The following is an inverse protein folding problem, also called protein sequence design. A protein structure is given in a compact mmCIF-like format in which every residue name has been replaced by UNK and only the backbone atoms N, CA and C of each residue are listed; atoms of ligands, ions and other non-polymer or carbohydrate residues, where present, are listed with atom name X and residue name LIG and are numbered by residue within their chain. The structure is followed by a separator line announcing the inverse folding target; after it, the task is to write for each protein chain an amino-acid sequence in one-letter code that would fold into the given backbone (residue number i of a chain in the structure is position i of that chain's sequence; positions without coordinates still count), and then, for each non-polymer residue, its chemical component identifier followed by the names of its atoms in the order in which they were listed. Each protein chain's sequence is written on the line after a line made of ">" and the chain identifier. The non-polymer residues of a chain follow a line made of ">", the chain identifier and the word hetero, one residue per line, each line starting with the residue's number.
data_IF_239388670370
#
_entry.id   IF_239388670370
#
_cell.length_a   1.000
_cell.length_b   1.000
_cell.length_c   1.000
_cell.angle_alpha   90.00
_cell.angle_beta   90.00
_cell.angle_gamma   90.00
#
_symmetry.space_group_name_H-M   'P 1'
#
loop_
_entity.id
_entity.type
_entity.pdbx_description
1 polymer ?
#
# COMPACT_ATOMS: atom_id res chain seq x y z
N UNK A 1 -88.80 9.13 12.20
CA UNK A 1 -87.23 9.74 12.93
C UNK A 1 -86.35 8.48 12.13
N UNK A 2 -87.16 6.92 12.11
CA UNK A 2 -86.41 6.07 11.77
C UNK A 2 -85.71 5.87 10.48
N UNK A 3 -86.42 6.53 9.84
CA UNK A 3 -85.82 6.43 8.29
C UNK A 3 -84.60 7.31 8.12
N UNK A 4 -84.53 8.55 8.94
CA UNK A 4 -83.63 9.78 8.78
C UNK A 4 -82.17 9.20 9.29
N UNK A 5 -82.50 8.37 10.81
CA UNK A 5 -81.47 7.64 11.08
C UNK A 5 -80.37 6.38 10.02
N UNK A 6 -81.30 5.65 9.41
CA UNK A 6 -81.17 4.77 8.16
C UNK A 6 -79.90 5.16 7.14
N UNK A 7 -81.03 6.66 7.05
CA UNK A 7 -79.96 7.92 6.01
C UNK A 7 -78.89 7.73 6.11
N UNK A 8 -78.72 8.39 7.42
CA UNK A 8 -77.69 8.95 7.79
C UNK A 8 -76.22 7.90 7.69
N UNK A 9 -77.09 6.57 8.70
CA UNK A 9 -76.14 5.85 8.34
C UNK A 9 -75.25 5.22 7.10
N UNK A 10 -76.12 5.04 6.46
CA UNK A 10 -75.51 5.24 4.98
C UNK A 10 -75.21 6.04 4.03
N UNK A 11 -74.97 6.98 4.65
CA UNK A 11 -74.08 8.31 4.14
C UNK A 11 -72.94 7.91 5.08
N UNK A 12 -73.09 7.49 6.09
CA UNK A 12 -71.67 7.78 6.63
C UNK A 12 -70.98 6.50 6.66
N UNK A 13 -71.65 5.33 5.74
CA UNK A 13 -71.15 4.24 5.73
C UNK A 13 -70.63 3.99 4.28
N UNK A 14 -70.98 4.90 3.02
CA UNK A 14 -70.42 4.92 2.17
C UNK A 14 -69.25 6.15 2.11
N UNK A 15 -69.48 7.17 2.72
CA UNK A 15 -68.24 8.22 3.29
C UNK A 15 -67.02 7.26 3.63
N UNK A 16 -67.30 6.13 4.34
CA UNK A 16 -66.24 5.63 4.91
C UNK A 16 -65.62 4.37 4.40
N UNK A 17 -66.39 3.99 3.45
CA UNK A 17 -65.89 2.70 2.23
C UNK A 17 -65.29 4.04 0.91
N UNK A 18 -65.88 5.30 0.65
CA UNK A 18 -65.12 5.82 0.19
C UNK A 18 -63.87 6.20 0.78
N UNK A 19 -63.63 6.77 1.79
CA UNK A 19 -62.54 7.31 2.65
C UNK A 19 -61.29 5.86 2.14
N UNK A 20 -61.76 4.78 2.83
CA UNK A 20 -61.09 2.94 2.84
C UNK A 20 -60.55 3.17 0.80
N UNK A 21 -61.42 3.50 0.16
CA UNK A 21 -60.93 2.47 -1.40
C UNK A 21 -60.14 3.93 -1.92
N UNK A 22 -60.09 5.19 -1.46
CA UNK A 22 -59.34 6.42 -1.79
C UNK A 22 -57.89 6.60 -1.04
N UNK A 23 -57.77 5.29 0.09
CA UNK A 23 -56.70 5.97 1.44
C UNK A 23 -56.07 4.68 1.64
N UNK A 24 -57.23 3.83 2.16
CA UNK A 24 -56.20 2.64 2.57
C UNK A 24 -55.43 1.76 1.96
N UNK A 25 -56.03 1.44 0.77
CA UNK A 25 -56.20 0.61 -0.46
C UNK A 25 -54.55 0.59 -0.55
N UNK A 26 -53.78 1.64 -0.50
CA UNK A 26 -52.43 2.13 -1.39
C UNK A 26 -51.33 2.63 -0.24
N UNK A 27 -51.61 1.83 1.37
CA UNK A 27 -50.54 1.86 1.84
C UNK A 27 -50.35 0.30 2.47
N UNK A 28 -49.00 -0.18 2.67
CA UNK A 28 -49.04 -1.05 3.08
C UNK A 28 -47.91 -0.99 4.68
N UNK A 29 -48.65 -2.25 5.19
CA UNK A 29 -47.96 -1.83 7.16
C UNK A 29 -47.22 -2.84 7.52
N UNK A 30 -45.80 -2.89 7.96
CA UNK A 30 -45.04 -4.05 8.87
C UNK A 30 -44.63 -3.56 9.66
N UNK A 31 -45.37 -4.14 11.04
CA UNK A 31 -44.43 -4.23 12.26
C UNK A 31 -43.29 -4.84 12.48
N UNK A 32 -42.73 -5.86 11.73
CA UNK A 32 -41.49 -6.47 11.62
C UNK A 32 -40.39 -6.48 10.92
N UNK A 33 -40.02 -5.06 11.39
CA UNK A 33 -38.62 -4.24 11.08
C UNK A 33 -37.64 -3.41 11.95
N UNK A 34 -36.47 -3.74 11.34
CA UNK A 34 -35.60 -3.39 12.26
C UNK A 34 -34.25 -2.58 11.88
N UNK A 35 -33.78 -1.54 12.27
CA UNK A 35 -32.69 -0.76 11.93
C UNK A 35 -31.57 -1.71 11.81
N UNK A 36 -30.72 -1.60 10.74
CA UNK A 36 -29.94 -2.31 10.24
C UNK A 36 -28.90 -1.34 9.92
N UNK A 37 -27.60 -1.43 9.48
CA UNK A 37 -26.28 -0.78 9.08
C UNK A 37 -24.63 -1.43 9.18
N UNK A 38 -23.86 -0.39 8.54
CA UNK A 38 -22.71 -1.44 8.42
C UNK A 38 -22.12 -1.42 9.71
N UNK A 39 -21.29 -2.64 9.98
CA UNK A 39 -20.86 -2.87 11.11
C UNK A 39 -19.06 -3.39 10.29
N UNK A 40 -18.30 -2.02 11.19
CA UNK A 40 -16.61 -2.32 10.09
C UNK A 40 -16.17 -3.23 11.39
N UNK A 41 -15.88 -4.11 11.46
CA UNK A 41 -14.77 -4.89 12.58
C UNK A 41 -13.38 -4.56 12.02
N UNK A 42 -13.13 -3.78 13.72
CA UNK A 42 -11.65 -3.42 13.47
C UNK A 42 -10.36 -4.35 13.95
N UNK A 43 -9.86 -5.04 12.79
CA UNK A 43 -8.84 -5.90 13.31
C UNK A 43 -7.62 -5.90 13.14
N UNK A 44 -6.36 -6.25 14.02
CA UNK A 44 -4.80 -6.11 14.34
C UNK A 44 -4.68 -6.70 12.79
N UNK A 45 -3.13 -6.23 12.14
CA UNK A 45 -2.66 -7.09 11.25
C UNK A 45 -1.47 -7.62 11.68
N UNK A 46 -0.93 -7.10 12.74
CA UNK A 46 0.00 -7.70 13.69
C UNK A 46 -0.30 -8.58 14.93
N UNK A 47 0.55 -9.46 15.49
CA UNK A 47 0.01 -9.76 16.91
C UNK A 47 1.09 -9.15 17.82
N UNK A 48 0.49 -9.18 19.10
CA UNK A 48 1.04 -8.74 20.29
C UNK A 48 0.56 -8.42 21.15
N UNK A 49 1.11 -7.58 22.09
CA UNK A 49 0.19 -7.63 23.64
C UNK A 49 -0.16 -5.89 23.44
N UNK A 50 -1.80 -6.36 24.02
CA UNK A 50 -2.08 -4.82 23.89
C UNK A 50 -1.63 -3.88 24.94
N UNK A 51 -0.95 -2.89 24.29
CA UNK A 51 -0.38 -1.89 25.83
C UNK A 51 -1.08 -0.63 25.83
N UNK A 52 -2.32 0.01 24.98
CA UNK A 52 -3.33 0.92 25.48
C UNK A 52 -4.09 0.95 24.64
N UNK A 53 -5.71 1.10 25.25
CA UNK A 53 -6.86 0.92 24.61
C UNK A 53 -7.16 2.80 24.33
N UNK A 54 -7.94 3.16 23.49
CA UNK A 54 -7.87 4.98 23.50
C UNK A 54 -9.67 4.85 23.38
N UNK A 55 -10.25 3.86 22.98
CA UNK A 55 -11.48 4.43 23.19
C UNK A 55 -12.14 2.84 23.77
N UNK A 56 -14.10 3.10 24.35
CA UNK A 56 -14.75 2.12 24.80
C UNK A 56 -15.93 2.05 23.86
N UNK A 57 -16.59 0.73 24.37
CA UNK A 57 -17.72 0.80 23.75
C UNK A 57 -18.94 2.47 24.43
N UNK A 58 -19.74 2.42 23.17
CA UNK A 58 -20.35 3.88 23.17
C UNK A 58 -20.15 4.98 23.21
N UNK A 59 -18.77 5.46 22.65
CA UNK A 59 -17.87 6.73 22.46
C UNK A 59 -18.08 6.88 20.70
N UNK A 60 -18.00 7.82 20.43
CA UNK A 60 -17.79 8.25 19.34
C UNK A 60 -16.24 8.33 18.85
N UNK A 61 -15.91 8.01 17.44
CA UNK A 61 -14.43 7.72 16.96
C UNK A 61 -14.86 8.57 15.81
N UNK A 62 -13.75 9.60 15.55
CA UNK A 62 -13.08 10.02 13.84
C UNK A 62 -12.47 9.26 13.04
N UNK A 63 -12.86 8.93 11.64
CA UNK A 63 -11.78 8.36 11.18
C UNK A 63 -9.83 9.35 11.05
N UNK A 64 -9.05 7.99 11.63
CA UNK A 64 -7.69 8.03 11.17
C UNK A 64 -7.66 8.61 13.05
N UNK A 65 -8.55 7.98 13.99
CA UNK A 65 -8.28 8.41 15.10
C UNK A 65 -7.79 6.97 16.02
N UNK A 66 -6.81 6.92 16.89
CA UNK A 66 -5.90 5.67 17.21
C UNK A 66 -7.23 5.09 18.30
N UNK A 67 -7.15 3.83 17.93
CA UNK A 67 -8.48 3.08 18.56
C UNK A 67 -7.85 2.44 19.59
N UNK A 68 -6.73 1.88 19.02
CA UNK A 68 -5.69 0.50 20.10
C UNK A 68 -3.85 0.25 19.76
N UNK A 69 -3.22 0.48 20.73
CA UNK A 69 -1.80 0.06 20.53
C UNK A 69 -1.47 -0.74 21.08
N UNK A 70 -0.31 -1.43 20.05
CA UNK A 70 0.31 -3.40 20.38
C UNK A 70 1.68 -2.79 20.73
N UNK A 71 2.04 -3.56 21.61
CA UNK A 71 3.55 -3.40 21.98
C UNK A 71 4.71 -3.70 20.57
N UNK A 72 5.39 -2.15 20.24
CA UNK A 72 5.78 -1.51 19.45
C UNK A 72 7.51 -2.24 19.41
N UNK A 73 7.97 -3.25 20.66
CA UNK A 73 9.59 -2.99 20.80
C UNK A 73 10.27 -3.72 19.77
N UNK A 74 9.47 -5.24 19.39
CA UNK A 74 10.23 -5.67 18.44
C UNK A 74 10.10 -5.05 16.66
N UNK A 75 9.46 -4.16 16.62
CA UNK A 75 9.25 -3.70 15.47
C UNK A 75 10.11 -2.48 15.86
N UNK A 76 10.19 -1.71 16.57
CA UNK A 76 11.39 -0.73 17.16
C UNK A 76 12.77 -1.25 16.20
N UNK A 77 12.80 -2.49 16.94
CA UNK A 77 14.22 -3.32 17.06
C UNK A 77 14.62 -3.07 15.34
N UNK A 78 13.10 -4.23 14.75
CA UNK A 78 13.39 -4.29 13.12
C UNK A 78 13.88 -3.31 12.39
N UNK A 79 13.08 -2.01 13.33
CA UNK A 79 13.31 -1.02 12.21
C UNK A 79 14.50 -0.31 11.75
N UNK A 80 15.39 0.27 13.67
CA UNK A 80 16.45 0.16 13.59
C UNK A 80 17.81 -0.37 12.85
N UNK A 81 17.28 -1.93 12.77
CA UNK A 81 18.51 -2.74 12.40
C UNK A 81 18.28 -2.21 10.69
N UNK A 82 17.13 -2.27 10.24
CA UNK A 82 16.76 -1.84 8.97
C UNK A 82 17.24 -0.40 8.58
N UNK A 83 17.17 0.59 9.39
CA UNK A 83 18.28 1.86 9.14
C UNK A 83 19.80 1.56 9.52
N UNK A 84 20.14 1.12 10.04
CA UNK A 84 21.60 0.61 10.18
C UNK A 84 22.38 -0.44 9.06
N UNK A 85 21.27 -1.25 8.26
CA UNK A 85 21.50 -1.94 7.18
C UNK A 85 21.65 -0.84 6.06
N UNK A 86 20.66 -0.09 5.56
CA UNK A 86 20.58 0.97 4.86
C UNK A 86 21.47 1.63 4.90
N UNK A 87 22.24 2.36 6.14
CA UNK A 87 23.54 2.91 6.19
C UNK A 87 24.67 2.33 5.65
N UNK A 88 25.18 1.05 6.17
CA UNK A 88 25.97 0.27 5.55
C UNK A 88 25.90 0.37 4.22
N UNK A 89 24.48 -0.08 3.30
CA UNK A 89 24.69 -0.18 2.17
C UNK A 89 24.63 0.98 1.17
N UNK A 90 24.31 2.04 2.10
CA UNK A 90 24.57 3.30 1.20
C UNK A 90 26.48 3.41 1.20
N UNK A 91 26.90 3.46 2.00
CA UNK A 91 28.66 3.36 2.71
C UNK A 91 29.45 2.65 1.77
N UNK A 92 28.70 1.25 1.79
CA UNK A 92 29.58 0.04 0.53
C UNK A 92 29.21 0.40 -0.89
N UNK A 93 28.29 1.52 -1.52
CA UNK A 93 27.72 1.63 -2.78
C UNK A 93 28.76 2.61 -3.14
N UNK A 94 28.91 3.72 -2.53
CA UNK A 94 29.83 5.02 -1.91
C UNK A 94 31.28 4.36 -2.37
N UNK A 95 31.78 3.18 -1.85
CA UNK A 95 32.96 2.35 -1.91
C UNK A 95 33.64 1.99 -3.36
N UNK A 96 31.84 1.33 -3.93
CA UNK A 96 31.94 0.70 -5.41
C UNK A 96 32.04 2.11 -6.39
N UNK A 97 31.76 3.15 -6.39
CA UNK A 97 31.83 4.27 -6.94
C UNK A 97 33.24 4.83 -6.85
N UNK A 98 33.75 4.77 -6.01
CA UNK A 98 35.13 5.41 -5.75
C UNK A 98 36.02 4.27 -6.24
N UNK A 99 35.83 3.19 -6.15
CA UNK A 99 36.44 2.08 -6.55
C UNK A 99 36.94 2.21 -8.20
N UNK A 100 36.20 2.65 -9.28
CA UNK A 100 35.86 3.38 -10.44
C UNK A 100 37.29 4.14 -10.77
N UNK A 101 36.71 5.55 -9.81
CA UNK A 101 37.63 6.58 -9.73
C UNK A 101 39.14 6.27 -9.60
N UNK A 102 39.58 5.43 -8.89
CA UNK A 102 40.95 4.82 -8.33
C UNK A 102 41.19 4.14 -9.61
N UNK A 103 40.61 3.06 -10.40
CA UNK A 103 41.20 2.37 -11.31
C UNK A 103 41.34 3.16 -12.58
N UNK A 104 40.52 3.91 -12.32
CA UNK A 104 40.58 5.21 -13.62
C UNK A 104 41.51 5.85 -13.63
N UNK A 105 42.46 6.11 -12.27
CA UNK A 105 43.41 7.34 -12.05
C UNK A 105 44.83 6.50 -12.21
N UNK A 106 44.39 5.03 -11.74
CA UNK A 106 45.86 3.94 -12.12
C UNK A 106 45.89 3.84 -13.47
N UNK A 107 44.95 3.66 -14.36
CA UNK A 107 45.08 3.20 -15.63
C UNK A 107 46.16 4.34 -16.59
N UNK A 108 45.74 6.01 -15.84
CA UNK A 108 46.58 6.86 -16.37
C UNK A 108 47.86 6.99 -16.14
N UNK A 109 48.29 6.52 -14.40
CA UNK A 109 49.52 5.89 -14.46
C UNK A 109 50.28 5.12 -14.87
N UNK A 110 49.35 4.02 -15.15
CA UNK A 110 50.22 2.49 -16.35
C UNK A 110 50.58 3.14 -17.64
N UNK A 111 48.91 3.75 -18.05
CA UNK A 111 49.65 4.55 -19.43
C UNK A 111 51.37 5.37 -19.56
N UNK A 112 51.23 6.00 -18.70
CA UNK A 112 52.47 6.65 -18.50
C UNK A 112 53.67 6.20 -18.44
N UNK A 113 53.87 5.06 -17.80
CA UNK A 113 54.75 3.97 -17.66
C UNK A 113 54.90 3.34 -18.45
N UNK A 114 53.89 2.62 -19.84
CA UNK A 114 54.20 1.87 -20.75
C UNK A 114 54.58 3.04 -21.82
N UNK A 115 54.75 4.53 -22.16
CA UNK A 115 54.92 5.11 -22.71
C UNK A 115 56.21 5.66 -22.38
N UNK A 116 56.61 5.78 -21.07
CA UNK A 116 58.39 5.40 -21.09
C UNK A 116 58.98 4.41 -21.66
N UNK A 117 58.58 3.13 -21.19
CA UNK A 117 58.96 1.56 -21.80
C UNK A 117 59.22 1.70 -23.38
N UNK A 118 58.00 1.87 -23.78
CA UNK A 118 57.71 2.36 -25.42
C UNK A 118 58.91 3.37 -25.67
N UNK A 119 58.82 4.15 -25.35
CA UNK A 119 60.09 5.37 -25.77
C UNK A 119 61.50 4.55 -25.57
N UNK A 120 62.05 3.79 -24.38
CA UNK A 120 63.14 2.96 -24.24
C UNK A 120 63.25 2.47 -25.25
N UNK A 121 62.34 1.42 -25.51
CA UNK A 121 62.29 0.36 -26.26
C UNK A 121 62.99 0.95 -27.76
N UNK A 122 62.49 2.01 -28.37
CA UNK A 122 62.65 2.54 -29.64
C UNK A 122 63.92 3.36 -29.34
N UNK A 123 64.44 4.07 -28.29
CA UNK A 123 65.65 4.37 -28.89
C UNK A 123 66.83 3.27 -28.58
N UNK A 124 66.29 2.15 -27.70
CA UNK A 124 67.63 0.83 -28.24
C UNK A 124 67.40 -0.23 -29.11
N UNK A 125 66.47 0.11 -30.01
CA UNK A 125 66.02 -0.30 -31.44
C UNK A 125 66.63 0.39 -32.39
N UNK A 126 66.92 1.69 -32.24
CA UNK A 126 67.68 2.71 -33.09
C UNK A 126 68.87 2.58 -33.25
N UNK A 127 69.43 2.54 -31.41
CA UNK A 127 71.09 2.21 -31.54
C UNK A 127 71.64 1.09 -31.33
N UNK A 128 70.92 -0.24 -32.04
CA UNK A 128 71.04 -1.60 -31.98
C UNK A 128 71.32 -1.68 -33.71
N UNK A 129 71.01 -0.50 -34.48
CA UNK A 129 71.20 -0.84 -35.56
C UNK A 129 72.92 -0.14 -35.88
N UNK A 130 73.53 0.64 -34.77
CA UNK A 130 74.33 1.27 -34.87
C UNK A 130 75.71 0.45 -33.88
N UNK A 131 75.16 -1.05 -34.11
CA UNK A 131 76.16 -1.49 -33.05
C UNK A 131 76.38 -0.80 -31.58
N UNK A 132 75.73 0.06 -30.87
CA UNK A 132 76.24 0.61 -29.86
C UNK A 132 75.45 -0.14 -28.43
N UNK A 133 74.82 -0.68 -28.68
CA UNK A 133 73.57 -1.68 -27.72
C UNK A 133 74.23 -3.00 -27.53
N UNK A 134 74.14 -3.54 -26.64
CA UNK A 134 74.03 -5.42 -26.69
C UNK A 134 72.85 -5.90 -26.64
N UNK A 135 72.48 -7.15 -27.16
CA UNK A 135 71.46 -7.55 -27.56
C UNK A 135 70.34 -8.20 -26.15
N UNK A 136 70.95 -7.84 -24.82
CA UNK A 136 70.80 -8.47 -24.12
C UNK A 136 70.28 -6.93 -23.43
N UNK A 137 70.43 -5.81 -23.86
CA UNK A 137 69.64 -4.50 -22.99
C UNK A 137 68.76 -4.30 -24.01
N UNK A 138 68.58 -5.01 -25.37
CA UNK A 138 67.41 -4.73 -26.11
C UNK A 138 66.61 -6.13 -25.71
N UNK A 139 66.68 -7.02 -25.83
CA UNK A 139 65.98 -8.10 -24.69
C UNK A 139 65.55 -7.39 -23.40
N UNK A 140 66.11 -7.13 -22.80
CA UNK A 140 65.73 -6.30 -21.51
C UNK A 140 64.51 -5.28 -21.62
N UNK A 141 64.67 -4.27 -22.83
CA UNK A 141 63.55 -3.15 -23.24
C UNK A 141 62.31 -3.81 -23.21
N UNK A 142 62.64 -4.92 -24.58
CA UNK A 142 60.97 -5.80 -25.45
C UNK A 142 60.46 -6.45 -23.77
N UNK A 143 61.22 -6.47 -22.99
CA UNK A 143 60.16 -7.28 -21.80
C UNK A 143 60.20 -6.52 -20.51
N UNK A 144 60.57 -5.55 -20.80
CA UNK A 144 59.81 -4.30 -19.90
C UNK A 144 58.80 -3.59 -20.96
N UNK A 145 58.75 -3.43 -21.74
CA UNK A 145 57.67 -3.03 -22.59
C UNK A 145 56.36 -3.84 -22.53
N UNK A 146 56.25 -5.58 -22.31
CA UNK A 146 55.49 -6.39 -22.66
C UNK A 146 54.98 -6.04 -21.44
N UNK A 147 55.83 -6.03 -20.00
CA UNK A 147 55.42 -6.42 -18.83
C UNK A 147 54.86 -5.14 -18.52
N UNK A 148 54.59 -4.18 -18.79
CA UNK A 148 53.95 -2.80 -18.55
C UNK A 148 52.66 -2.77 -19.97
N UNK A 149 52.92 -3.27 -21.07
CA UNK A 149 51.73 -3.27 -21.59
C UNK A 149 50.32 -4.49 -20.88
N UNK A 150 50.85 -5.29 -20.19
CA UNK A 150 49.94 -6.16 -19.67
C UNK A 150 49.51 -5.74 -18.31
N UNK A 151 50.30 -4.99 -17.60
CA UNK A 151 49.85 -4.33 -16.54
C UNK A 151 49.13 -3.56 -16.59
N UNK A 152 49.01 -2.57 -17.70
CA UNK A 152 48.01 -1.57 -18.34
C UNK A 152 46.76 -2.37 -18.03
N UNK A 153 46.70 -3.45 -19.35
CA UNK A 153 45.38 -4.02 -19.72
C UNK A 153 45.05 -5.07 -18.47
N UNK A 154 45.52 -5.38 -17.47
CA UNK A 154 44.98 -5.89 -16.37
C UNK A 154 44.42 -4.87 -15.58
N UNK A 155 44.91 -3.78 -15.55
CA UNK A 155 44.08 -2.50 -14.77
C UNK A 155 43.04 -1.80 -16.05
N UNK A 156 43.01 -2.30 -17.29
CA UNK A 156 41.74 -1.87 -17.72
C UNK A 156 40.51 -2.74 -17.46
N UNK A 157 41.21 -3.84 -17.45
CA UNK A 157 39.55 -5.07 -16.78
C UNK A 157 39.60 -4.80 -15.53
N UNK A 158 40.39 -4.57 -14.77
CA UNK A 158 39.59 -4.08 -13.27
C UNK A 158 38.74 -2.97 -12.96
N UNK A 159 39.12 -2.45 -13.84
CA UNK A 159 38.40 -0.92 -14.39
C UNK A 159 37.15 -1.36 -15.05
N UNK A 160 36.75 -1.96 -16.38
CA UNK A 160 35.77 -2.61 -16.49
C UNK A 160 34.78 -3.51 -15.39
N UNK A 161 35.50 -4.13 -14.48
CA UNK A 161 35.01 -4.80 -13.97
C UNK A 161 34.36 -3.88 -12.91
N UNK A 162 35.12 -3.14 -12.28
CA UNK A 162 34.58 -1.99 -10.99
C UNK A 162 33.24 -1.36 -12.17
N UNK A 163 33.23 -0.84 -13.30
CA UNK A 163 32.67 -0.37 -13.51
C UNK A 163 30.95 -1.16 -13.91
N UNK A 164 31.21 -2.42 -14.39
CA UNK A 164 30.05 -2.69 -14.94
C UNK A 164 28.75 -3.13 -13.29
N UNK A 165 29.82 -2.69 -11.72
CA UNK A 165 28.63 -2.54 -11.12
C UNK A 165 28.16 -1.63 -10.56
N UNK A 166 28.28 -0.44 -11.45
CA UNK A 166 27.38 0.96 -11.27
C UNK A 166 27.20 1.69 -12.51
N UNK A 167 27.40 0.96 -13.44
CA UNK A 167 27.20 1.46 -15.00
C UNK A 167 25.76 1.85 -15.10
N UNK A 168 24.98 2.53 -15.50
CA UNK A 168 23.87 2.99 -15.90
C UNK A 168 22.89 3.13 -14.35
N UNK A 169 23.61 3.53 -13.09
CA UNK A 169 22.77 3.75 -12.03
C UNK A 169 23.52 5.03 -11.39
N UNK A 170 22.87 5.69 -10.72
CA UNK A 170 23.06 6.70 -9.62
C UNK A 170 22.84 5.97 -8.22
N UNK A 171 23.96 6.92 -7.51
CA UNK A 171 23.99 6.27 -5.88
C UNK A 171 22.08 5.87 -5.77
N UNK A 172 21.42 6.82 -5.59
CA UNK A 172 20.29 6.42 -5.40
C UNK A 172 19.02 5.40 -6.05
N UNK A 173 19.41 5.06 -7.17
CA UNK A 173 19.01 3.95 -8.15
C UNK A 173 19.76 3.09 -7.81
N UNK A 174 20.66 2.64 -7.03
CA UNK A 174 21.66 1.42 -7.37
C UNK A 174 20.48 0.23 -6.59
N UNK A 175 20.79 -0.61 -7.16
CA UNK A 175 19.87 -1.98 -6.98
C UNK A 175 19.82 -2.26 -5.48
N UNK A 176 21.55 -2.02 -4.65
CA UNK A 176 21.47 -2.05 -3.51
C UNK A 176 21.00 -1.52 -2.82
N UNK A 177 21.11 -0.05 -2.71
CA UNK A 177 20.29 0.82 -1.91
C UNK A 177 18.80 0.63 -2.31
N UNK A 178 18.26 0.59 -3.20
CA UNK A 178 17.16 0.34 -3.45
C UNK A 178 16.46 -0.78 -2.25
N UNK A 179 17.14 -1.67 -2.29
CA UNK A 179 16.70 -3.07 -1.61
C UNK A 179 16.86 -2.70 -0.54
N UNK A 180 18.00 -2.09 0.47
CA UNK A 180 17.74 -1.45 1.74
C UNK A 180 16.58 -0.81 2.23
N UNK A 181 16.39 0.45 1.00
CA UNK A 181 15.77 1.10 1.23
C UNK A 181 14.09 0.98 1.68
N UNK A 182 14.05 -0.45 0.53
CA UNK A 182 12.41 -1.05 0.67
C UNK A 182 12.56 -1.84 1.88
N UNK A 183 13.62 -2.25 2.38
CA UNK A 183 13.76 -2.98 3.74
C UNK A 183 12.97 -2.26 4.62
N UNK A 184 13.77 -0.69 4.84
CA UNK A 184 13.56 -0.09 5.73
C UNK A 184 12.16 0.33 5.88
N UNK A 185 11.07 0.82 4.71
CA UNK A 185 9.91 1.21 4.13
C UNK A 185 9.23 -0.28 5.21
N UNK A 186 9.39 -1.22 4.63
CA UNK A 186 8.59 -1.95 5.26
C UNK A 186 8.85 -2.02 6.97
N UNK A 187 10.31 -2.02 7.84
CA UNK A 187 9.98 -2.00 8.94
C UNK A 187 9.20 -1.02 9.64
N UNK A 188 9.29 0.26 8.94
CA UNK A 188 8.68 1.13 8.95
C UNK A 188 6.88 0.82 9.35
N UNK A 189 6.79 0.53 8.00
CA UNK A 189 5.06 0.16 7.60
C UNK A 189 4.75 -0.44 9.28
N UNK A 190 5.58 -1.77 9.28
CA UNK A 190 5.25 -2.18 10.67
C UNK A 190 4.99 -1.75 11.47
N UNK A 191 6.12 -1.25 11.99
CA UNK A 191 5.77 -0.03 13.01
C UNK A 191 4.61 0.76 13.58
N UNK A 192 4.30 1.12 12.30
CA UNK A 192 3.66 1.74 12.54
C UNK A 192 2.20 1.23 12.38
N UNK A 193 1.78 0.45 12.21
CA UNK A 193 0.55 -0.66 12.27
C UNK A 193 0.71 -1.46 13.39
N UNK A 194 1.63 -0.62 14.40
CA UNK A 194 1.23 -1.70 15.70
C UNK A 194 0.31 -0.23 16.05
N UNK A 195 0.27 0.65 15.92
CA UNK A 195 -1.34 1.63 16.17
C UNK A 195 -2.35 1.32 15.28
N UNK A 196 -3.55 0.93 15.72
CA UNK A 196 -5.05 1.09 14.88
C UNK A 196 -5.49 2.12 14.93
N UNK A 197 -5.66 2.04 13.95
CA UNK A 197 -6.81 3.52 13.31
C UNK A 197 -8.49 3.22 12.98
N UNK A 198 -9.40 4.01 13.71
CA UNK A 198 -10.47 3.96 12.72
C UNK A 198 -10.73 4.41 11.29
N UNK A 199 -11.09 3.44 10.51
CA UNK A 199 -11.12 3.25 8.79
C UNK A 199 -12.31 4.22 8.71
N UNK A 200 -13.26 4.89 9.81
CA UNK A 200 -14.50 5.75 9.60
C UNK A 200 -15.04 6.22 10.80
N UNK A 201 -15.79 7.35 10.53
CA UNK A 201 -16.41 8.04 11.90
C UNK A 201 -17.31 7.00 12.25
N UNK A 202 -17.91 7.00 13.20
CA UNK A 202 -18.64 6.07 14.03
C UNK A 202 -18.91 5.52 15.67
N UNK A 203 -19.62 5.41 15.55
CA UNK A 203 -19.78 4.91 17.48
C UNK A 203 -19.41 3.45 17.47
N UNK A 204 -18.29 3.45 18.59
CA UNK A 204 -17.47 2.04 19.03
C UNK A 204 -18.22 1.39 19.56
N UNK A 205 -18.41 0.11 19.64
CA UNK A 205 -19.08 -1.12 19.78
C UNK A 205 -18.45 -2.23 19.77
N UNK A 206 -18.91 -3.24 21.50
CA UNK A 206 -18.63 -4.79 21.26
C UNK A 206 -16.69 -5.09 21.00
N UNK A 207 -15.90 -3.87 22.21
CA UNK A 207 -14.59 -3.99 22.26
C UNK A 207 -14.98 -5.73 23.06
N UNK A 208 -13.85 -6.62 22.99
CA UNK A 208 -13.14 -7.39 23.07
C UNK A 208 -12.40 -7.87 23.73
N UNK A 209 -11.58 -6.69 23.79
CA UNK A 209 -10.22 -6.70 24.16
C UNK A 209 -9.36 -6.00 25.87
N UNK A 210 -8.51 -6.03 26.31
CA UNK A 210 -8.18 -5.73 27.28
C UNK A 210 -6.80 -5.78 27.49
N UNK A 211 -6.20 -4.51 28.11
CA UNK A 211 -4.96 -4.08 28.12
C UNK A 211 -3.89 -5.15 28.77
N UNK A 212 -3.05 -5.48 27.99
CA UNK A 212 -2.01 -6.45 28.76
C UNK A 212 -2.26 -8.33 27.93
N UNK A 213 -3.60 -7.94 27.27
CA UNK A 213 -4.05 -9.07 26.30
C UNK A 213 -3.39 -9.25 25.12
N UNK A 214 -2.98 -10.57 24.82
CA UNK A 214 -2.59 -10.84 23.47
C UNK A 214 -2.95 -11.42 22.70
N UNK A 215 -2.98 -10.62 21.56
CA UNK A 215 -4.15 -10.68 20.62
C UNK A 215 -3.52 -11.71 19.02
N UNK A 216 -3.77 -12.43 18.62
CA UNK A 216 -3.43 -12.79 17.23
C UNK A 216 -3.85 -11.44 15.92
N UNK A 217 -3.35 -12.08 15.13
CA UNK A 217 -3.58 -10.92 13.28
C UNK A 217 -4.89 -11.59 12.84
N UNK A 218 -5.68 -10.63 12.84
CA UNK A 218 -7.35 -10.92 12.17
C UNK A 218 -7.96 -10.85 13.71
N UNK A 219 -7.39 -11.24 14.70
CA UNK A 219 -8.30 -11.06 15.64
C UNK A 219 -9.65 -9.87 15.59
N UNK A 220 -10.78 -9.83 15.59
CA UNK A 220 -11.97 -8.88 16.06
C UNK A 220 -11.37 -8.37 17.33
N UNK A 221 -11.69 -7.01 17.20
CA UNK A 221 -10.40 -6.13 18.55
C UNK A 221 -12.02 -5.43 18.83
N UNK A 222 -13.06 -4.20 17.93
CA UNK A 222 -14.02 -3.99 18.29
C UNK A 222 -14.76 -3.49 16.95
N UNK A 223 -15.44 -2.90 17.23
CA UNK A 223 -16.61 -2.39 15.91
C UNK A 223 -16.79 -1.31 16.08
N UNK A 224 -16.81 -0.52 14.44
CA UNK A 224 -17.24 0.57 14.57
C UNK A 224 -18.45 0.72 13.61
N UNK A 225 -19.81 1.58 14.05
CA UNK A 225 -20.85 1.73 13.34
C UNK A 225 -20.65 3.19 12.97
N UNK A 226 -21.18 3.63 11.78
CA UNK A 226 -21.24 4.59 11.23
C UNK A 226 -22.62 4.73 11.25
N UNK A 227 -22.94 6.04 11.88
CA UNK A 227 -24.36 6.30 11.77
C UNK A 227 -24.94 6.67 10.61
N UNK A 228 -24.08 7.34 9.68
CA UNK A 228 -24.97 7.81 8.26
C UNK A 228 -24.99 6.70 7.62
N UNK A 229 -24.93 5.82 7.86
CA UNK A 229 -24.68 4.62 7.12
C UNK A 229 -25.72 2.80 7.45
N UNK A 230 -26.50 3.95 7.84
CA UNK A 230 -27.99 3.06 8.49
C UNK A 230 -28.93 2.87 7.35
N UNK A 231 -29.85 1.86 7.60
CA UNK A 231 -31.29 1.40 6.77
C UNK A 231 -31.92 0.47 7.61
N UNK A 232 -33.19 0.51 6.94
CA UNK A 232 -34.13 -0.22 7.78
C UNK A 232 -34.59 -1.54 6.95
N UNK A 233 -34.81 -2.12 7.36
CA UNK A 233 -35.26 -3.90 6.92
C UNK A 233 -36.57 -4.28 7.50
N UNK A 234 -37.90 -3.48 6.31
CA UNK A 234 -39.00 -3.94 6.67
C UNK A 234 -39.02 -5.52 5.98
N UNK A 235 -39.83 -6.56 7.14
CA UNK A 235 -40.00 -7.55 6.58
C UNK A 235 -41.64 -7.53 6.33
N UNK A 236 -41.94 -7.51 5.43
CA UNK A 236 -43.43 -7.63 4.52
C UNK A 236 -43.95 -9.16 3.58
N UNK A 237 -44.64 -9.33 4.35
CA UNK A 237 -45.10 -10.53 3.80
C UNK A 237 -45.05 -11.11 1.93
N UNK A 238 -44.83 -11.65 1.37
CA UNK A 238 -44.84 -12.10 0.02
C UNK A 238 -46.03 -11.49 -0.82
N UNK A 239 -47.48 -11.52 -0.50
CA UNK A 239 -48.85 -11.22 -0.71
C UNK A 239 -48.87 -9.40 -0.75
N UNK A 240 -47.83 -8.41 0.53
CA UNK A 240 -47.86 -6.97 0.39
C UNK A 240 -46.96 -6.69 -1.23
N UNK A 241 -46.35 -7.60 -1.36
CA UNK A 241 -44.97 -7.09 -1.86
C UNK A 241 -45.44 -7.20 -3.69
N UNK A 242 -46.79 -7.50 -4.06
CA UNK A 242 -47.18 -7.19 -5.20
C UNK A 242 -47.57 -6.06 -5.84
N UNK A 243 -47.53 -5.18 -5.40
CA UNK A 243 -47.78 -3.61 -5.49
C UNK A 243 -46.32 -2.68 -5.11
N UNK A 244 -45.35 -2.95 -4.50
CA UNK A 244 -44.24 -2.69 -4.42
C UNK A 244 -43.53 -2.51 -5.13
N UNK A 245 -42.42 -1.17 -5.00
CA UNK A 245 -41.55 -0.81 -6.22
C UNK A 245 -40.75 -0.07 -5.25
N UNK A 246 -39.05 -0.24 -5.93
CA UNK A 246 -38.23 0.62 -5.85
C UNK A 246 -38.46 2.26 -5.78
N UNK A 247 -37.81 3.30 -5.13
CA UNK A 247 -38.65 4.31 -5.17
C UNK A 247 -39.63 5.20 -4.41
N UNK A 248 -40.57 4.20 -4.00
CA UNK A 248 -41.61 4.52 -3.32
C UNK A 248 -41.20 4.86 -1.95
N UNK A 249 -42.13 5.76 -1.45
CA UNK A 249 -42.06 6.61 -0.29
C UNK A 249 -42.52 5.67 1.05
N UNK A 250 -41.31 5.59 2.30
CA UNK A 250 -41.52 4.65 3.37
C UNK A 250 -41.88 5.87 4.60
N UNK A 251 -42.71 5.57 5.30
CA UNK A 251 -42.52 6.32 6.70
C UNK A 251 -42.37 5.48 7.77
N UNK A 252 -41.42 5.53 8.31
CA UNK A 252 -40.68 4.56 9.71
C UNK A 252 -40.69 5.23 10.84
N UNK A 253 -41.51 5.13 11.86
CA UNK A 253 -41.31 5.32 13.03
C UNK A 253 -40.64 4.21 14.18
N UNK A 254 -39.75 4.53 15.03
CA UNK A 254 -38.69 3.55 15.38
C UNK A 254 -38.98 3.86 17.38
N UNK A 255 -39.32 2.66 17.58
CA UNK A 255 -39.93 2.26 19.35
C UNK A 255 -39.38 2.76 19.89
N UNK A 256 -38.34 3.49 19.50
CA UNK A 256 -37.14 4.30 20.62
C UNK A 256 -37.76 5.50 20.91
N UNK A 257 -37.93 6.21 19.71
CA UNK A 257 -38.74 7.83 20.10
C UNK A 257 -40.36 7.67 19.63
N UNK A 258 -41.41 6.32 19.85
CA UNK A 258 -42.27 6.35 19.80
C UNK A 258 -43.05 7.18 18.12
N UNK A 259 -44.54 7.08 18.00
CA UNK A 259 -44.95 8.01 17.37
C UNK A 259 -44.87 9.16 17.34
N UNK A 260 -44.08 10.20 17.97
CA UNK A 260 -43.64 11.45 17.59
C UNK A 260 -42.45 11.75 17.18
N UNK A 261 -41.38 10.70 16.46
CA UNK A 261 -40.75 11.01 14.90
C UNK A 261 -40.87 10.24 14.44
N UNK A 262 -41.56 10.72 12.95
CA UNK A 262 -41.29 9.69 11.91
C UNK A 262 -40.11 9.88 11.04
N UNK A 263 -39.42 8.62 10.54
CA UNK A 263 -38.59 9.03 9.65
C UNK A 263 -39.09 8.78 8.44
N UNK A 264 -38.93 9.84 7.79
CA UNK A 264 -38.84 9.50 5.74
C UNK A 264 -37.54 8.96 4.89
N UNK A 265 -38.37 7.73 4.44
CA UNK A 265 -37.28 6.91 3.06
C UNK A 265 -38.02 6.67 2.16
N UNK A 266 -36.69 6.12 1.53
CA UNK A 266 -37.39 5.28 0.24
C UNK A 266 -36.92 3.86 0.27
N UNK A 267 -37.71 2.80 -1.03
CA UNK A 267 -37.66 1.70 -0.88
C UNK A 267 -36.17 1.61 -1.70
N UNK A 268 -34.67 1.29 -1.60
CA UNK A 268 -33.75 0.85 -2.39
C UNK A 268 -33.78 -0.17 -2.44
N UNK A 269 -34.11 -1.22 -2.22
CA UNK A 269 -34.05 -2.40 -2.96
C UNK A 269 -35.05 -3.61 -2.11
N UNK A 270 -35.31 -4.15 -2.99
CA UNK A 270 -36.24 -5.77 -3.08
C UNK A 270 -35.07 -6.75 -2.82
N UNK A 271 -35.28 -7.96 -1.87
CA UNK A 271 -34.54 -9.11 -2.14
C UNK A 271 -34.48 -9.88 -3.05
N UNK A 272 -33.48 -10.50 -3.66
CA UNK A 272 -33.71 -11.60 -4.60
C UNK A 272 -33.61 -12.95 -3.99
N UNK A 273 -33.57 -13.10 -2.54
CA UNK A 273 -33.96 -14.35 -2.11
C UNK A 273 -34.91 -14.15 -0.57
N UNK A 274 -35.67 -15.10 -0.40
CA UNK A 274 -36.82 -15.21 0.41
C UNK A 274 -36.18 -16.38 1.66
N UNK A 275 -36.76 -15.66 2.79
CA UNK A 275 -36.10 -16.31 4.28
C UNK A 275 -35.35 -17.94 4.05
N UNK A 276 -36.35 -18.46 3.97
CA UNK A 276 -36.19 -19.87 4.01
C UNK A 276 -35.32 -21.16 3.40
N UNK A 277 -35.02 -19.51 1.67
CA UNK A 277 -33.80 -20.00 0.48
C UNK A 277 -32.58 -19.96 1.02
N UNK A 278 -31.82 -18.77 2.20
CA UNK A 278 -30.84 -18.40 3.12
C UNK A 278 -30.72 -19.20 4.12
N UNK A 279 -31.74 -20.21 4.40
CA UNK A 279 -31.74 -21.42 5.77
C UNK A 279 -30.21 -22.26 5.25
N UNK A 280 -29.60 -22.15 6.84
CA UNK A 280 -28.78 -23.29 7.23
C UNK A 280 -29.32 -24.55 6.60
N UNK A 281 -30.08 -25.09 7.12
CA UNK A 281 -31.33 -26.01 6.78
C UNK A 281 -32.69 -25.82 6.19
N UNK A 282 -32.63 -25.76 4.90
CA UNK A 282 -33.90 -25.66 4.34
C UNK A 282 -34.79 -26.57 4.71
N UNK A 283 -35.86 -26.28 4.95
CA UNK A 283 -36.87 -27.29 5.53
C UNK A 283 -37.72 -28.25 4.05
N UNK A 284 -36.95 -28.95 4.17
CA UNK A 284 -37.75 -30.47 3.33
C UNK A 284 -38.54 -31.20 4.07
N UNK A 285 -39.85 -30.71 3.22
CA UNK A 285 -41.02 -31.50 4.04
C UNK A 285 -40.93 -32.49 2.64
N UNK A 286 -40.45 -33.88 3.61
CA UNK A 286 -40.39 -35.22 3.02
C UNK A 286 -41.86 -36.04 3.30
N UNK A 287 -42.46 -35.62 3.97
CA UNK A 287 -43.14 -36.43 4.58
C UNK A 287 -45.06 -35.51 4.62
N UNK A 288 -45.65 -35.97 3.59
CA UNK A 288 -47.09 -35.65 3.17
C UNK A 288 -48.00 -34.54 3.36
N UNK A 289 -47.92 -33.85 4.40
CA UNK A 289 -48.68 -32.88 4.94
C UNK A 289 -47.85 -31.55 4.37
N UNK A 290 -48.01 -30.91 2.81
CA UNK A 290 -47.53 -29.68 2.79
C UNK A 290 -48.47 -28.59 3.29
N UNK A 291 -47.55 -27.48 4.07
CA UNK A 291 -48.84 -25.99 4.49
C UNK A 291 -48.10 -25.13 3.53
N UNK A 292 -48.72 -24.44 3.07
CA UNK A 292 -48.45 -23.10 2.48
C UNK A 292 -48.33 -21.98 3.21
N UNK A 293 -46.78 -21.79 3.72
CA UNK A 293 -46.30 -20.77 4.72
C UNK A 293 -45.86 -19.30 3.75
N UNK A 294 -46.49 -18.35 4.18
CA UNK A 294 -46.27 -17.09 3.76
C UNK A 294 -45.07 -16.45 3.97
N UNK A 295 -44.23 -16.41 3.28
CA UNK A 295 -42.90 -16.20 3.63
C UNK A 295 -42.46 -14.64 3.76
N UNK A 296 -41.62 -14.37 4.33
CA UNK A 296 -41.45 -12.29 4.71
C UNK A 296 -40.16 -12.44 3.59
N UNK A 297 -40.07 -10.78 3.29
CA UNK A 297 -39.22 -10.34 2.60
C UNK A 297 -38.44 -9.21 3.40
N UNK A 298 -36.98 -9.04 3.47
CA UNK A 298 -36.44 -7.61 3.88
C UNK A 298 -36.58 -6.83 2.67
N UNK A 299 -37.48 -5.55 3.31
CA UNK A 299 -37.47 -4.60 1.80
C UNK A 299 -36.37 -3.80 2.51
N UNK A 300 -35.43 -3.35 1.86
CA UNK A 300 -34.49 -2.39 2.49
C UNK A 300 -34.69 -0.94 1.84
N UNK A 301 -35.17 0.06 3.35
CA UNK A 301 -35.29 1.21 3.10
C UNK A 301 -34.01 2.39 3.40
N UNK A 302 -33.74 3.03 2.80
CA UNK A 302 -33.06 4.32 2.68
C UNK A 302 -33.74 5.25 3.97
N UNK A 303 -33.45 5.74 4.74
CA UNK A 303 -34.08 6.72 5.68
C UNK A 303 -33.00 8.36 5.15
N UNK A 304 -33.80 9.57 5.42
CA UNK A 304 -33.27 10.94 5.07
C UNK A 304 -31.81 10.74 6.32
N UNK A 305 -30.88 11.22 5.41
CA UNK A 305 -29.11 11.45 6.66
C UNK A 305 -29.52 12.63 7.57
N UNK A 306 -30.59 13.96 6.95
CA UNK A 306 -30.96 14.27 8.68
C UNK A 306 -31.41 14.05 9.10
N UNK A 307 -32.19 13.50 9.36
CA UNK A 307 -33.09 12.78 9.94
C UNK A 307 -32.63 12.00 11.16
N UNK A 308 -31.64 11.36 10.53
CA UNK A 308 -31.00 10.82 11.27
C UNK A 308 -29.67 11.19 12.32
N UNK A 309 -29.30 12.41 11.81
CA UNK A 309 -28.57 13.43 12.51
C UNK A 309 -29.53 13.79 13.92
N UNK A 310 -29.98 14.43 13.43
CA UNK A 310 -31.28 14.76 14.97
C UNK A 310 -31.64 13.49 15.53
N UNK A 311 -32.35 12.74 15.57
CA UNK A 311 -32.34 11.50 15.84
C UNK A 311 -31.73 9.98 15.95
N UNK A 312 -30.39 10.06 16.31
CA UNK A 312 -29.88 9.11 15.89
C UNK A 312 -30.22 7.29 15.86
N UNK A 313 -30.27 6.83 15.05
CA UNK A 313 -30.89 5.20 15.37
C UNK A 313 -29.87 4.36 16.12
N UNK A 314 -29.85 3.28 16.44
CA UNK A 314 -28.91 2.38 17.00
C UNK A 314 -29.37 1.22 15.68
N UNK A 315 -28.20 0.09 15.58
CA UNK A 315 -28.45 -0.84 14.97
C UNK A 315 -29.18 -2.44 15.79
N UNK A 316 -29.85 -2.61 15.04
CA UNK A 316 -31.15 -3.81 16.18
C UNK A 316 -32.21 -3.57 16.76
N UNK A 317 -32.82 -1.94 16.58
CA UNK A 317 -33.94 -1.33 17.49
C UNK A 317 -35.01 -1.61 16.63
N UNK A 318 -36.16 -2.03 17.11
CA UNK A 318 -37.51 -2.36 16.38
C UNK A 318 -38.38 -1.01 16.10
N UNK A 319 -38.64 -1.34 14.46
CA UNK A 319 -39.74 -0.50 14.16
C UNK A 319 -40.97 -0.65 13.40
N UNK A 320 -41.32 0.59 12.96
CA UNK A 320 -42.83 0.64 12.31
C UNK A 320 -42.60 0.60 10.32
N UNK A 321 -43.00 -0.03 9.62
CA UNK A 321 -42.57 0.77 8.23
C UNK A 321 -44.29 0.89 7.72
N UNK A 322 -44.77 2.01 7.12
CA UNK A 322 -45.63 1.98 6.23
C UNK A 322 -44.92 2.61 4.69
N UNK A 323 -45.31 1.90 3.52
CA UNK A 323 -45.19 2.27 2.50
C UNK A 323 -46.12 2.69 1.83
N UNK A 324 -46.09 3.72 1.25
CA UNK A 324 -47.00 4.45 0.44
C UNK A 324 -47.10 3.82 -1.40
N UNK A 325 -48.15 2.99 -1.73
CA UNK A 325 -47.96 2.25 -3.07
C UNK A 325 -48.52 3.15 -4.43
N UNK A 326 -48.84 4.90 -3.96
CA UNK A 326 -49.30 5.59 -4.84
C UNK A 326 -48.45 6.25 -5.26
N UNK A 327 -46.74 6.30 -5.25
CA UNK A 327 -46.06 6.32 -6.02
C UNK A 327 -45.44 5.52 -7.15
N UNK A 328 -45.00 6.01 -8.57
CA UNK A 328 -44.24 5.15 -9.04
C UNK A 328 -42.98 4.90 -8.81
N UNK A 329 -42.59 3.54 -9.49
CA UNK A 329 -41.24 2.67 -8.75
C UNK A 329 -41.18 1.91 -10.15
N UNK A 330 -39.68 1.47 -10.04
CA UNK A 330 -39.10 0.69 -10.57
C UNK A 330 -39.18 -0.55 -9.93
N UNK A 331 -39.21 -1.80 -10.58
CA UNK A 331 -38.95 -3.42 -10.07
C UNK A 331 -38.03 -3.64 -10.09
N UNK A 332 -37.16 -3.23 -11.15
CA UNK A 332 -34.92 -3.79 -11.49
C UNK A 332 -34.53 -2.55 -10.87
N UNK A 333 -33.25 -3.06 -9.14
CA UNK A 333 -32.72 -2.07 -8.85
C UNK A 333 -31.70 -0.99 -9.90
N UNK A 334 -31.31 -0.15 -10.11
CA UNK A 334 -30.25 0.62 -10.54
C UNK A 334 -28.89 -0.20 -10.51
N UNK A 335 -28.39 -0.15 -11.65
CA UNK A 335 -26.92 -0.79 -12.03
C UNK A 335 -25.85 0.06 -10.78
N UNK A 336 -24.69 -0.63 -9.98
CA UNK A 336 -23.96 0.29 -9.67
C UNK A 336 -23.19 1.17 -10.30
N UNK A 337 -22.90 2.66 -10.44
CA UNK A 337 -22.51 4.10 -11.46
C UNK A 337 -20.87 3.52 -11.62
N UNK A 338 -20.09 2.05 -11.01
CA UNK A 338 -18.80 1.92 -11.12
C UNK A 338 -18.01 2.52 -9.92
N UNK A 339 -18.26 3.58 -9.18
CA UNK A 339 -17.79 3.96 -8.05
C UNK A 339 -18.03 3.18 -7.10
N UNK A 340 -17.18 3.40 -5.91
CA UNK A 340 -17.10 2.32 -4.56
C UNK A 340 -18.55 2.86 -3.87
N UNK A 341 -19.03 2.37 -3.58
CA UNK A 341 -20.37 2.82 -2.14
C UNK A 341 -19.77 2.85 -1.10
N UNK A 342 -18.75 2.46 -0.30
CA UNK A 342 -17.76 2.42 0.59
C UNK A 342 -16.30 2.82 0.56
N UNK A 343 -15.43 3.67 1.20
CA UNK A 343 -14.29 3.66 0.99
C UNK A 343 -13.06 4.17 1.59
N UNK A 344 -12.38 3.58 2.36
CA UNK A 344 -11.32 4.40 3.05
C UNK A 344 -10.03 4.83 2.60
N UNK A 345 -9.13 5.96 3.19
CA UNK A 345 -8.14 6.39 3.00
C UNK A 345 -6.91 6.63 3.89
N UNK A 346 -7.43 5.66 4.72
CA UNK A 346 -6.23 5.32 5.60
C UNK A 346 -5.09 4.89 5.57
N UNK A 347 -5.22 3.85 4.66
CA UNK A 347 -4.40 2.75 4.76
C UNK A 347 -3.68 3.61 3.08
N UNK A 348 -2.26 3.23 3.43
CA UNK A 348 -1.25 4.40 2.28
C UNK A 348 -0.65 5.80 3.22
N UNK A 349 -1.31 6.10 4.28
CA UNK A 349 -1.00 7.20 4.81
C UNK A 349 0.74 6.96 5.33
N UNK A 350 0.66 5.80 6.00
CA UNK A 350 2.05 5.20 6.41
C UNK A 350 3.37 5.32 5.40
N UNK A 351 3.10 5.56 4.25
CA UNK A 351 3.98 5.94 3.52
C UNK A 351 4.90 6.97 3.50
N UNK A 352 3.54 8.21 3.71
CA UNK A 352 4.49 9.40 3.81
C UNK A 352 5.72 10.01 4.70
N UNK A 353 5.53 9.38 5.74
CA UNK A 353 6.65 9.36 6.93
C UNK A 353 7.61 8.42 6.85
N UNK A 354 7.74 7.40 6.10
CA UNK A 354 9.28 6.43 5.60
C UNK A 354 10.38 7.64 5.08
N UNK A 355 9.42 8.48 3.89
CA UNK A 355 10.72 8.60 3.00
C UNK A 355 11.64 9.99 4.02
N UNK A 356 11.15 10.48 4.52
CA UNK A 356 12.06 11.51 5.24
C UNK A 356 13.10 11.07 6.13
N UNK A 357 12.99 9.90 6.93
CA UNK A 357 13.86 9.05 7.41
C UNK A 357 14.90 8.60 6.66
N UNK A 358 13.95 7.59 5.29
CA UNK A 358 15.16 7.05 4.63
C UNK A 358 15.99 8.09 3.95
N UNK A 359 15.28 9.44 3.27
CA UNK A 359 16.15 10.43 2.65
C UNK A 359 17.58 10.72 3.91
N UNK A 360 16.78 11.26 5.02
CA UNK A 360 18.25 11.56 5.83
C UNK A 360 18.90 10.27 6.51
N UNK A 361 18.74 9.15 6.81
CA UNK A 361 19.77 7.91 6.40
C UNK A 361 20.73 8.06 5.47
N UNK A 362 20.27 8.06 4.25
CA UNK A 362 21.03 8.23 2.69
C UNK A 362 22.41 8.96 3.16
N UNK A 363 21.54 11.11 2.83
CA UNK A 363 22.16 12.21 3.27
C UNK A 363 23.22 12.23 4.32
N UNK A 364 22.73 11.65 5.32
CA UNK A 364 24.22 11.24 6.11
C UNK A 364 25.05 10.72 5.66
N UNK A 365 24.30 9.38 5.37
CA UNK A 365 25.67 8.27 4.68
C UNK A 365 26.34 8.34 3.48
N UNK A 366 26.12 9.00 2.55
CA UNK A 366 26.19 9.48 1.44
C UNK A 366 27.66 10.23 1.57
N UNK A 367 28.75 9.96 0.57
CA UNK A 367 29.92 10.94 0.29
C UNK A 367 29.42 12.23 -0.09
N UNK A 368 29.40 13.38 0.06
CA UNK A 368 28.94 14.81 -1.02
C UNK A 368 29.85 14.87 -2.01
N UNK A 369 31.05 14.08 -2.44
CA UNK A 369 31.38 14.28 -3.65
C UNK A 369 30.62 13.34 -4.21
N UNK A 370 30.08 12.59 -4.29
CA UNK A 370 29.12 12.13 -5.30
C UNK A 370 27.64 12.12 -5.02
N UNK A 371 27.24 13.19 -4.58
CA UNK A 371 26.08 13.95 -4.71
C UNK A 371 26.17 14.31 -6.01
N UNK A 372 26.98 15.03 -6.80
CA UNK A 372 26.45 15.36 -8.24
C UNK A 372 26.73 14.21 -9.24
N UNK A 373 27.11 13.05 -8.70
CA UNK A 373 26.86 11.97 -9.26
C UNK A 373 25.16 11.24 -9.72
N UNK A 374 24.18 11.72 -8.35
CA UNK A 374 23.25 11.37 -7.95
C UNK A 374 22.38 11.70 -9.05
N UNK A 375 22.42 12.92 -9.80
CA UNK A 375 21.70 13.17 -10.87
C UNK A 375 21.76 12.97 -12.53
N UNK A 376 23.09 12.40 -12.40
CA UNK A 376 23.23 12.23 -14.19
C UNK A 376 24.47 10.62 -13.93
N UNK A 377 23.38 9.82 -14.54
CA UNK A 377 23.89 8.59 -15.00
C UNK A 377 25.66 8.87 -15.04
N UNK A 378 26.38 8.13 -14.47
CA UNK A 378 28.21 8.29 -15.09
C UNK A 378 28.29 8.15 -15.78
N UNK A 379 28.65 8.97 -17.05
CA UNK A 379 28.95 8.86 -18.36
C UNK A 379 30.50 8.83 -18.29
N UNK A 380 31.36 7.48 -17.82
CA UNK A 380 32.81 7.87 -18.14
C UNK A 380 33.20 7.52 -19.38
N UNK A 381 33.31 9.17 -19.87
CA UNK A 381 34.34 9.23 -21.10
C UNK A 381 34.79 8.18 -21.30
N UNK A 382 35.23 7.62 -22.56
CA UNK A 382 35.35 5.74 -23.20
C UNK A 382 37.22 6.34 -22.87
N UNK A 383 37.59 5.26 -22.40
CA UNK A 383 39.18 5.79 -22.12
C UNK A 383 39.73 6.46 -23.46
N UNK A 384 40.54 7.06 -23.28
CA UNK A 384 41.33 7.02 -24.75
C UNK A 384 42.40 5.92 -25.50
N UNK A 385 42.05 5.50 -25.88
CA UNK A 385 42.91 3.92 -26.44
C UNK A 385 44.11 4.50 -26.39
N UNK A 386 45.07 4.42 -26.43
CA UNK A 386 46.62 4.52 -26.69
C UNK A 386 47.19 3.53 -27.84
N UNK A 387 47.09 4.35 -29.05
CA UNK A 387 47.94 4.17 -29.91
C UNK A 387 49.12 3.76 -30.27
N UNK A 388 49.66 2.57 -29.88
CA UNK A 388 50.61 2.45 -30.15
C UNK A 388 51.32 1.89 -31.88
N UNK A 389 52.49 2.52 -31.87
CA UNK A 389 53.29 2.29 -33.28
C UNK A 389 53.13 0.97 -33.57
N UNK A 390 53.25 0.86 -34.90
CA UNK A 390 53.31 -0.88 -35.70
C UNK A 390 54.69 -1.22 -34.96
N UNK A 391 55.30 -1.02 -34.77
CA UNK A 391 56.64 -1.42 -34.38
C UNK A 391 56.61 -1.85 -32.91
N UNK A 392 55.95 -1.62 -32.30
CA UNK A 392 55.67 -1.56 -30.55
C UNK A 392 54.73 -2.85 -31.03
N UNK A 393 53.46 -2.72 -31.59
CA UNK A 393 52.34 -4.02 -31.90
C UNK A 393 53.12 -5.29 -32.39
N UNK A 394 54.07 -4.79 -33.10
CA UNK A 394 54.47 -6.21 -34.02
C UNK A 394 55.55 -6.89 -32.30
N UNK A 395 56.40 -5.97 -31.48
CA UNK A 395 57.14 -6.42 -30.52
C UNK A 395 56.57 -7.36 -29.28
N UNK A 396 55.06 -6.39 -28.96
CA UNK A 396 54.01 -6.91 -28.44
C UNK A 396 53.41 -8.17 -28.68
N UNK A 397 53.57 -8.65 -30.36
CA UNK A 397 52.90 -9.99 -30.70
C UNK A 397 53.63 -10.78 -31.16
N UNK A 398 55.02 -10.74 -31.45
CA UNK A 398 55.98 -11.90 -31.45
C UNK A 398 56.37 -13.01 -30.77
N UNK A 399 55.63 -13.09 -29.66
CA UNK A 399 55.81 -13.76 -28.71
C UNK A 399 55.01 -14.35 -27.59
N UNK A 400 53.77 -14.62 -28.78
CA UNK A 400 52.27 -15.07 -28.29
C UNK A 400 52.67 -16.95 -27.59
N UNK A 401 52.74 -17.16 -26.52
CA UNK A 401 52.65 -18.53 -25.98
C UNK A 401 51.73 -19.12 -26.80
N UNK A 402 52.08 -20.28 -27.67
CA UNK A 402 51.29 -20.87 -28.01
C UNK A 402 50.29 -21.27 -27.61
N UNK A 403 49.09 -21.68 -28.35
CA UNK A 403 48.02 -21.63 -27.53
C UNK A 403 47.19 -23.32 -27.34
N UNK A 404 48.08 -23.45 -26.28
CA UNK A 404 47.87 -24.94 -25.16
C UNK A 404 46.73 -24.73 -24.28
N UNK A 405 45.71 -24.44 -25.06
CA UNK A 405 44.26 -24.59 -24.28
C UNK A 405 43.48 -25.69 -25.52
N UNK A 406 43.36 -26.74 -25.22
CA UNK A 406 42.08 -27.69 -26.23
C UNK A 406 40.86 -26.85 -26.49
N UNK A 407 40.50 -26.92 -27.90
CA UNK A 407 39.14 -26.07 -28.16
C UNK A 407 38.05 -26.60 -27.40
N UNK A 408 37.50 -25.76 -27.32
CA UNK A 408 35.99 -26.51 -26.14
C UNK A 408 35.16 -27.05 -27.10
N UNK A 409 34.59 -27.74 -26.57
CA UNK A 409 33.54 -28.85 -27.11
C UNK A 409 32.62 -27.94 -27.79
N UNK A 410 32.20 -28.10 -29.53
CA UNK A 410 31.43 -27.24 -29.93
C UNK A 410 29.96 -26.95 -29.61
N UNK A 411 29.55 -27.98 -28.43
CA UNK A 411 27.84 -28.25 -27.68
C UNK A 411 27.53 -26.69 -26.77
N UNK A 412 28.40 -25.13 -26.69
CA UNK A 412 27.78 -24.54 -26.09
C UNK A 412 27.41 -23.41 -27.35
N UNK A 413 26.96 -23.84 -28.19
CA UNK A 413 25.79 -21.90 -28.46
C UNK A 413 24.89 -22.12 -27.69
N UNK A 414 24.94 -20.91 -27.23
CA UNK A 414 23.80 -19.89 -26.46
C UNK A 414 22.71 -19.93 -27.22
N UNK A 415 21.55 -20.91 -26.61
CA UNK A 415 20.22 -20.43 -27.10
C UNK A 415 19.82 -19.43 -26.31
N UNK A 416 19.40 -18.29 -27.49
CA UNK A 416 18.93 -17.43 -27.01
C UNK A 416 17.31 -17.47 -26.38
N UNK A 417 16.94 -17.46 -25.53
CA UNK A 417 15.93 -17.22 -24.03
C UNK A 417 15.21 -15.75 -25.01
N UNK A 418 14.37 -16.15 -25.43
CA UNK A 418 13.04 -14.59 -26.15
C UNK A 418 12.33 -14.74 -24.86
N UNK A 419 12.49 -13.71 -23.91
CA UNK A 419 12.10 -13.06 -22.79
C UNK A 419 10.55 -12.37 -23.67
N UNK A 420 9.39 -12.73 -23.61
CA UNK A 420 8.35 -12.61 -23.27
C UNK A 420 7.64 -11.01 -23.18
N UNK A 421 8.09 -10.40 -23.94
CA UNK A 421 7.74 -8.38 -23.52
C UNK A 421 6.63 -8.37 -22.77
N UNK A 422 6.76 -7.76 -21.18
CA UNK A 422 5.26 -7.29 -20.59
C UNK A 422 5.68 -5.79 -21.24
N UNK A 423 4.91 -5.71 -21.63
CA UNK A 423 4.42 -4.16 -22.08
C UNK A 423 4.07 -3.39 -20.59
N UNK A 424 4.55 -2.67 -19.98
CA UNK A 424 4.40 -1.21 -19.13
C UNK A 424 3.46 -0.12 -19.72
N UNK A 425 2.32 -0.14 -19.61
CA UNK A 425 1.00 0.76 -19.99
C UNK A 425 1.61 1.96 -18.83
N UNK A 426 1.64 3.28 -18.91
CA UNK A 426 2.41 4.22 -17.71
C UNK A 426 0.65 5.03 -17.37
N UNK A 427 0.45 4.52 -16.18
CA UNK A 427 -0.92 5.15 -15.58
C UNK A 427 -0.50 6.94 -15.55
N UNK A 428 -1.69 7.58 -15.34
CA UNK A 428 -1.16 8.77 -15.29
C UNK A 428 -0.96 9.72 -13.71
N UNK A 429 0.14 10.22 -13.88
CA UNK A 429 0.22 10.93 -12.52
C UNK A 429 -0.74 12.01 -12.35
N UNK A 430 -0.58 12.18 -10.54
CA UNK A 430 -0.85 13.87 -10.00
C UNK A 430 -2.32 13.89 -9.98
N UNK A 431 -2.66 13.56 -8.79
CA UNK A 431 -3.98 14.34 -7.70
C UNK A 431 -3.25 15.16 -6.84
N UNK A 432 -2.78 16.32 -7.15
CA UNK A 432 -2.28 17.16 -5.82
C UNK A 432 -3.45 17.08 -4.80
N UNK A 433 -2.77 16.60 -4.07
CA UNK A 433 -3.20 16.93 -2.65
C UNK A 433 -2.67 18.36 -1.70
N UNK A 434 -3.42 18.78 -1.35
CA UNK A 434 -3.48 20.40 -0.64
C UNK A 434 -2.36 20.67 0.69
N UNK A 435 -1.33 21.13 0.09
CA UNK A 435 -0.26 21.53 0.77
C UNK A 435 -0.56 22.06 2.73
N UNK A 436 -1.74 21.98 2.93
CA UNK A 436 -1.79 21.99 4.47
C UNK A 436 -2.36 20.82 5.04
N UNK A 437 -2.36 19.68 4.76
CA UNK A 437 -2.18 18.25 5.29
C UNK A 437 -1.13 17.69 5.17
N UNK A 438 -0.11 18.03 4.08
CA UNK A 438 1.24 17.52 4.64
C UNK A 438 2.03 18.12 5.74
N UNK A 439 2.18 19.61 5.77
CA UNK A 439 2.37 20.17 6.85
C UNK A 439 1.88 19.79 8.38
N UNK A 440 0.55 19.07 8.60
CA UNK A 440 0.17 18.83 9.87
C UNK A 440 0.95 17.29 10.17
N UNK A 441 0.96 16.21 8.83
CA UNK A 441 1.67 14.99 9.13
C UNK A 441 2.87 15.51 9.47
N UNK A 442 3.60 16.23 8.83
CA UNK A 442 5.10 16.16 8.75
C UNK A 442 5.34 16.23 10.47
N UNK A 443 4.51 17.83 10.67
CA UNK A 443 4.69 18.26 13.05
C UNK A 443 4.68 16.92 13.37
N UNK A 444 3.64 16.15 13.20
CA UNK A 444 3.23 15.01 13.95
C UNK A 444 3.88 14.12 13.97
N UNK A 445 4.43 13.81 12.54
CA UNK A 445 5.91 12.48 12.68
C UNK A 445 7.19 13.21 13.52
N UNK A 446 7.54 14.64 13.28
CA UNK A 446 8.34 15.08 13.74
C UNK A 446 8.38 15.60 15.24
N UNK A 447 6.99 16.21 15.70
CA UNK A 447 6.72 16.05 17.27
C UNK A 447 6.94 14.01 17.42
N UNK A 448 6.67 13.23 17.00
CA UNK A 448 6.97 11.59 17.82
C UNK A 448 8.32 11.29 17.50
N UNK A 449 8.95 11.67 16.40
CA UNK A 449 10.42 11.25 16.80
C UNK A 449 11.24 12.32 17.48
N UNK A 450 10.97 13.75 17.91
CA UNK A 450 11.68 14.23 19.22
C UNK A 450 10.91 13.34 20.27
N UNK A 451 9.94 12.77 20.47
CA UNK A 451 9.84 12.33 21.47
C UNK A 451 10.42 11.07 22.14
N UNK A 452 10.91 10.37 20.51
CA UNK A 452 11.54 9.05 20.72
C UNK A 452 13.07 9.32 21.33
N UNK A 453 13.71 10.11 20.53
CA UNK A 453 14.89 10.68 20.57
C UNK A 453 14.76 11.55 22.16
N UNK A 454 14.02 12.07 22.86
CA UNK A 454 14.20 12.68 24.23
C UNK A 454 14.07 11.43 24.94
N UNK A 455 13.66 10.35 25.14
CA UNK A 455 13.32 9.03 25.47
C UNK A 455 14.80 8.45 25.71
N UNK A 456 15.15 8.33 24.48
CA UNK A 456 16.76 7.72 24.04
C UNK A 456 17.74 8.58 25.22
N UNK A 457 17.53 9.57 24.72
CA UNK A 457 18.14 10.22 25.95
C UNK A 457 18.11 10.50 27.21
N UNK A 458 17.00 10.30 27.80
CA UNK A 458 16.87 10.21 29.14
C UNK A 458 17.16 8.26 29.56
N UNK A 459 17.05 7.53 28.73
CA UNK A 459 17.50 6.34 28.87
C UNK A 459 18.81 6.72 29.37
N UNK A 460 19.51 6.95 27.85
CA UNK A 460 21.62 6.90 28.21
C UNK A 460 21.84 7.81 29.10
N UNK A 461 21.14 8.82 30.15
CA UNK A 461 21.49 9.59 31.16
C UNK A 461 20.81 9.12 32.22
N UNK A 462 19.86 7.50 32.39
CA UNK A 462 19.92 7.06 33.63
C UNK A 462 20.73 5.43 33.65
N UNK A 463 21.28 4.88 32.37
CA UNK A 463 22.64 4.32 32.40
C UNK A 463 24.30 5.39 33.16
N UNK A 464 24.61 6.25 32.66
CA UNK A 464 25.49 7.28 33.31
C UNK A 464 25.27 7.29 34.50
N UNK A 465 24.23 7.03 35.44
CA UNK A 465 23.37 7.65 36.41
C UNK A 465 23.87 6.71 37.12
N UNK A 466 24.38 4.92 37.24
CA UNK A 466 24.15 4.10 37.35
C UNK A 466 25.50 2.73 37.73
N UNK A 467 26.87 3.60 36.88
CA UNK A 467 27.85 3.46 37.35
C UNK A 467 28.76 4.30 38.22
#
# INVERSE_FOLDING_TARGET
>A
MTFLYWGIILVLALAASIYWFLFWQFKEWTNDCYVEGNQVYITPLHHGFVTSIHTDDTFLVRKGEPLVELDRTDFLIEFDQAKEFLAQTVREVCQKFHQVFVYRSEIEVKKAALIRDAQDFEHRLGVLQESGVSLEDYEHAVAALRASYFVLKTTETLYEQALSLVQNTSLLDHPLVSAARDRMRNAWVNLYRCTIYSPVDGLAAQRTIQVGMWIASGTPLMSVIPLDQIWVNANFKETQLRHMRIGQRVKVTADLYGKDVVFHGRIVGLPGVAGNAVSLLPPQNLSGNWIKIVQRLPVRVALEPEELKEHPLRIGLSCEATVDLTDPGDLVPTSSKGSPLYETNIFGKEEKGDRLFIDTVIAMNMDPSLMNYSKTPLECAPLERLELGDMIKEALLENRPSPLAPPLPPNMRTKEVIAPGIAFTPTPAEEILDGEEELEIVEKVSRMVQEILKEESVVNLQLDLSE
#
